data_IF_040600325775
#
_entry.id   IF_040600325775
#
_cell.length_a   1.000
_cell.length_b   1.000
_cell.length_c   1.000
_cell.angle_alpha   90.00
_cell.angle_beta   90.00
_cell.angle_gamma   90.00
#
_symmetry.space_group_name_H-M   'P 1'
#
loop_
_entity.id
_entity.type
_entity.pdbx_description
1 polymer ?
#
# COMPACT_ATOMS: atom_id res chain seq x y z
N UNK A 1 13.60 8.03 -5.07
CA UNK A 1 13.88 5.94 -5.70
C UNK A 1 14.43 5.46 -4.81
N UNK A 2 15.09 6.07 -3.40
CA UNK A 2 16.00 5.45 -2.18
C UNK A 2 14.61 4.63 -1.43
N UNK A 3 14.02 4.81 -1.68
CA UNK A 3 12.64 3.71 -0.86
C UNK A 3 12.33 2.54 -1.92
N UNK A 4 12.25 2.58 -3.23
CA UNK A 4 12.16 1.86 -4.10
C UNK A 4 13.32 1.20 -3.84
N UNK A 5 14.53 1.45 -3.93
CA UNK A 5 15.60 0.45 -4.20
C UNK A 5 16.20 -0.22 -3.15
N UNK A 6 15.39 0.52 -1.99
CA UNK A 6 15.49 -0.09 -0.29
C UNK A 6 14.43 -1.91 -0.55
N UNK A 7 13.37 -1.19 -1.07
CA UNK A 7 12.82 -2.53 -1.04
C UNK A 7 12.88 -3.45 -2.19
N UNK A 8 13.28 -3.26 -3.44
CA UNK A 8 13.82 -4.24 -4.55
C UNK A 8 14.81 -4.77 -3.88
N UNK A 9 15.81 -4.21 -3.27
CA UNK A 9 17.34 -5.29 -2.36
C UNK A 9 17.20 -6.00 -1.51
N UNK A 10 15.86 -5.46 -0.29
CA UNK A 10 15.39 -6.22 0.08
C UNK A 10 15.00 -7.40 0.38
N UNK A 11 13.70 -7.13 -0.93
CA UNK A 11 12.67 -8.56 -1.48
C UNK A 11 13.75 -9.94 -2.21
N UNK A 12 14.96 -9.00 -3.44
CA UNK A 12 15.94 -10.15 -3.75
C UNK A 12 16.85 -10.86 -2.79
N UNK A 13 17.06 -9.89 -1.56
CA UNK A 13 17.87 -10.85 -0.70
C UNK A 13 17.35 -12.09 0.15
N UNK A 14 15.96 -11.61 0.29
CA UNK A 14 15.01 -12.80 1.63
C UNK A 14 14.93 -14.00 0.05
N UNK A 15 14.90 -13.43 -1.13
CA UNK A 15 14.44 -14.73 -2.22
C UNK A 15 15.83 -15.39 -2.29
N UNK A 16 16.99 -14.89 -2.30
CA UNK A 16 18.32 -15.30 -2.46
C UNK A 16 18.81 -16.50 -1.67
N UNK A 17 18.37 -16.06 -0.15
CA UNK A 17 18.46 -16.93 0.85
C UNK A 17 17.46 -18.01 1.09
N UNK A 18 15.89 -17.76 1.08
CA UNK A 18 14.78 -18.74 0.88
C UNK A 18 13.92 -18.14 -0.07
N UNK A 19 13.58 -18.82 -1.48
CA UNK A 19 12.55 -18.17 -1.98
C UNK A 19 11.12 -18.45 -1.30
N UNK A 20 10.71 -19.50 -0.40
CA UNK A 20 9.54 -19.44 0.13
C UNK A 20 9.17 -18.65 1.16
N UNK A 21 9.98 -17.74 1.46
CA UNK A 21 10.03 -16.58 2.69
C UNK A 21 9.02 -15.19 1.47
N UNK A 22 8.10 -15.18 2.13
CA UNK A 22 7.01 -13.92 1.57
C UNK A 22 8.07 -12.59 2.10
N UNK A 23 8.06 -11.07 1.69
CA UNK A 23 8.21 -10.06 1.94
C UNK A 23 7.11 -9.14 1.75
N UNK A 24 6.72 -8.24 2.55
CA UNK A 24 5.50 -7.52 2.29
C UNK A 24 5.69 -6.15 3.25
N UNK A 25 4.96 -5.34 3.08
CA UNK A 25 4.80 -4.16 3.63
C UNK A 25 3.70 -3.58 4.28
N UNK A 26 3.64 -2.68 5.25
CA UNK A 26 2.11 -2.25 5.74
C UNK A 26 2.50 -0.55 5.68
N UNK A 27 2.01 0.09 4.76
CA UNK A 27 2.24 1.88 4.86
C UNK A 27 0.92 2.33 5.20
N UNK A 28 0.74 3.65 5.36
CA UNK A 28 -0.30 4.33 5.54
C UNK A 28 -1.80 3.80 4.27
N UNK A 29 -2.54 3.71 4.99
CA UNK A 29 -3.51 3.18 4.41
C UNK A 29 -4.44 4.15 2.56
N UNK A 30 -3.89 5.44 2.78
CA UNK A 30 -3.70 6.25 1.98
C UNK A 30 -2.72 6.52 0.85
N UNK A 31 -2.79 6.18 -0.15
CA UNK A 31 -1.55 6.43 -0.83
C UNK A 31 -1.54 7.83 -1.60
N UNK A 32 -1.93 8.40 -1.92
CA UNK A 32 -2.76 9.48 -2.64
C UNK A 32 -4.34 9.83 -2.55
N UNK A 33 -4.56 11.42 -2.60
CA UNK A 33 -6.01 11.68 -2.35
C UNK A 33 -6.13 11.76 -4.07
N UNK A 34 -7.25 11.91 -4.50
CA UNK A 34 -7.70 11.94 -6.17
C UNK A 34 -7.59 13.25 -6.25
N UNK A 35 -7.91 13.92 -5.62
CA UNK A 35 -7.59 15.94 -5.95
C UNK A 35 -5.92 15.96 -6.43
N UNK A 36 -5.05 15.08 -5.58
CA UNK A 36 -3.57 15.02 -5.92
C UNK A 36 -3.00 14.76 -6.94
N UNK A 37 -3.53 13.14 -7.60
CA UNK A 37 -3.52 12.75 -8.26
C UNK A 37 -4.64 11.69 -8.95
N UNK A 38 -5.19 11.95 -10.26
CA UNK A 38 -6.61 11.19 -10.88
C UNK A 38 -6.65 9.41 -10.43
N UNK A 39 -5.32 9.52 -9.93
CA UNK A 39 -5.36 7.28 -10.10
C UNK A 39 -5.24 7.15 -8.52
N UNK A 40 -5.43 8.19 -7.28
CA UNK A 40 -5.03 8.29 -6.14
C UNK A 40 -6.86 7.62 -5.53
N UNK A 41 -7.00 7.41 -3.94
CA UNK A 41 -8.50 7.18 -3.74
C UNK A 41 -9.21 8.16 -3.43
N UNK A 42 -10.50 8.14 -3.49
CA UNK A 42 -11.46 9.37 -3.18
C UNK A 42 -11.37 9.21 -2.05
N UNK A 43 -10.27 10.59 -1.33
CA UNK A 43 -10.02 10.70 -0.43
C UNK A 43 -9.86 12.02 0.22
N UNK A 44 -9.96 12.31 1.33
CA UNK A 44 -8.70 13.57 1.57
C UNK A 44 -8.23 13.39 2.81
N UNK A 45 -7.44 12.76 2.73
CA UNK A 45 -6.13 12.30 3.98
C UNK A 45 -5.07 13.24 3.90
N UNK A 46 -4.81 13.98 5.03
CA UNK A 46 -4.24 14.43 5.32
C UNK A 46 -2.41 14.35 5.50
N UNK A 47 -2.16 13.15 5.50
CA UNK A 47 -0.91 12.47 5.70
C UNK A 47 -0.86 11.24 4.68
N UNK A 48 -0.66 11.36 3.29
CA UNK A 48 -0.75 10.40 2.23
C UNK A 48 0.50 9.92 2.37
N UNK A 49 0.81 8.52 1.51
CA UNK A 49 2.16 7.87 2.01
C UNK A 49 3.03 8.17 1.06
N UNK A 50 2.96 8.91 -0.07
CA UNK A 50 3.31 9.28 -1.63
C UNK A 50 4.39 10.82 -0.72
N UNK A 51 3.26 11.60 -0.54
CA UNK A 51 3.69 12.82 -0.23
C UNK A 51 4.26 13.25 1.35
N UNK A 52 4.26 12.33 2.23
CA UNK A 52 5.17 12.55 3.75
C UNK A 52 5.93 11.40 3.99
N UNK A 53 6.13 10.06 3.49
CA UNK A 53 6.92 9.11 3.22
C UNK A 53 7.84 9.36 2.26
N UNK A 54 7.57 9.79 1.09
CA UNK A 54 8.34 9.47 -0.31
C UNK A 54 8.15 8.32 -0.41
N UNK A 55 6.98 7.16 -0.48
CA UNK A 55 6.94 5.51 -0.52
C UNK A 55 5.73 5.39 -1.37
N UNK A 56 6.12 5.52 -2.46
CA UNK A 56 5.22 5.02 -4.05
C UNK A 56 5.02 3.80 -3.73
N UNK A 57 4.17 3.11 -2.64
CA UNK A 57 3.51 1.75 -2.78
C UNK A 57 2.60 1.36 -3.71
N UNK A 58 1.99 2.24 -4.45
CA UNK A 58 1.56 1.70 -5.86
C UNK A 58 2.43 1.11 -7.07
N UNK A 59 3.54 2.20 -6.43
CA UNK A 59 4.43 1.41 -7.88
C UNK A 59 5.12 0.07 -6.68
N UNK A 60 5.22 0.10 -6.25
CA UNK A 60 5.90 -1.49 -5.55
C UNK A 60 5.25 -2.47 -6.06
N UNK A 61 3.79 -1.93 -5.86
CA UNK A 61 2.46 -3.41 -6.08
C UNK A 61 2.87 -3.30 -7.50
N UNK A 62 2.66 -2.57 -8.54
CA UNK A 62 2.46 -2.53 -10.09
C UNK A 62 4.22 -3.28 -10.40
N UNK A 63 4.76 -3.18 -9.86
CA UNK A 63 6.01 -3.95 -10.31
C UNK A 63 6.62 -4.93 -9.64
N UNK A 64 6.28 -5.51 -8.74
CA UNK A 64 5.77 -7.00 -7.64
C UNK A 64 7.11 -6.67 -7.05
N UNK A 65 7.56 -5.78 -6.61
CA UNK A 65 8.75 -5.88 -5.23
C UNK A 65 8.69 -6.35 -4.27
N UNK A 66 7.52 -6.86 -3.35
CA UNK A 66 6.97 -7.29 -2.63
C UNK A 66 5.87 -8.17 -3.12
N UNK A 67 5.27 -8.84 -2.10
CA UNK A 67 4.68 -10.17 -2.13
C UNK A 67 3.44 -9.80 -1.88
N UNK A 68 3.23 -8.93 -0.51
CA UNK A 68 2.14 -8.96 -0.02
C UNK A 68 1.71 -7.58 0.43
N UNK A 69 1.02 -6.23 0.57
CA UNK A 69 0.71 -5.50 1.60
C UNK A 69 -0.32 -5.43 2.41
N UNK A 70 -0.58 -4.38 3.58
CA UNK A 70 -1.23 -4.38 4.61
C UNK A 70 -0.98 -2.96 4.55
N UNK A 71 -2.09 -2.10 4.15
CA UNK A 71 -2.23 -0.68 4.21
C UNK A 71 -2.96 -0.71 5.51
N UNK A 72 -2.44 0.55 6.43
CA UNK A 72 -3.31 0.96 7.73
C UNK A 72 -4.29 1.59 7.33
N UNK A 73 -5.75 1.12 7.62
CA UNK A 73 -6.82 2.04 7.49
C UNK A 73 -7.45 1.65 8.49
N UNK A 74 -7.26 2.53 9.93
CA UNK A 74 -7.42 2.78 11.07
C UNK A 74 -8.67 3.71 11.11
N UNK A 75 -9.26 4.20 10.13
CA UNK A 75 -10.65 5.21 10.26
C UNK A 75 -12.10 4.09 9.57
N UNK A 76 -12.80 4.50 10.51
CA UNK A 76 -14.27 3.77 10.68
C UNK A 76 -15.15 4.39 9.17
N UNK A 77 -16.34 3.47 9.00
CA UNK A 77 -17.06 3.93 7.95
C UNK A 77 -17.96 5.52 8.53
N UNK A 78 -18.17 5.91 9.00
CA UNK A 78 -18.61 7.14 9.88
C UNK A 78 -17.35 8.43 9.09
N UNK A 79 -15.99 7.92 8.65
CA UNK A 79 -15.31 9.23 8.43
C UNK A 79 -15.47 9.65 6.99
N UNK A 80 -16.00 10.30 6.46
CA UNK A 80 -16.15 10.41 4.98
C UNK A 80 -14.47 10.42 4.30
N UNK A 81 -14.08 11.41 5.01
CA UNK A 81 -12.76 12.02 4.66
C UNK A 81 -11.36 10.93 4.30
N UNK A 82 -11.52 10.04 4.85
CA UNK A 82 -10.94 8.22 4.60
C UNK A 82 -11.73 7.14 4.81
N UNK A 83 -12.63 7.20 4.36
CA UNK A 83 -13.87 6.33 4.73
C UNK A 83 -13.15 4.66 4.29
N UNK A 84 -13.52 3.77 5.19
CA UNK A 84 -12.59 2.37 5.05
C UNK A 84 -12.93 1.40 3.92
N UNK A 85 -14.17 1.48 3.47
CA UNK A 85 -14.61 0.88 2.09
C UNK A 85 -13.95 1.71 1.30
N UNK A 86 -13.82 2.64 0.73
CA UNK A 86 -13.03 3.76 -0.07
C UNK A 86 -11.78 3.20 -0.23
N UNK A 87 -11.01 3.11 0.88
CA UNK A 87 -9.98 3.00 0.86
C UNK A 87 -10.12 1.46 0.59
N UNK A 88 -10.29 0.61 1.40
CA UNK A 88 -10.12 -0.92 1.02
C UNK A 88 -10.06 -1.50 -0.76
N UNK A 89 -11.49 -0.84 -0.77
CA UNK A 89 -12.23 -1.25 -2.26
C UNK A 89 -10.62 -0.20 -3.40
N UNK A 90 -10.23 0.64 -3.13
CA UNK A 90 -9.49 1.46 -3.99
C UNK A 90 -7.49 0.44 -4.20
N UNK A 91 -7.55 -0.38 -3.05
CA UNK A 91 -6.15 -1.36 -2.78
C UNK A 91 -6.57 -2.56 -3.44
N UNK A 92 -8.15 -3.07 -3.19
CA UNK A 92 -8.32 -4.37 -4.29
C UNK A 92 -8.33 -4.26 -5.68
N UNK A 93 -8.43 -2.83 -6.30
CA UNK A 93 -8.57 -2.49 -7.15
C UNK A 93 -6.85 -2.73 -8.09
N UNK A 94 -6.02 -3.03 -7.38
CA UNK A 94 -4.85 -3.37 -7.88
C UNK A 94 -4.35 -5.26 -7.76
N UNK A 95 -5.36 -5.53 -7.41
CA UNK A 95 -5.42 -7.26 -7.45
C UNK A 95 -5.01 -7.37 -8.89
N UNK A 96 -3.61 -7.73 -9.71
CA UNK A 96 -3.72 -8.31 -10.69
C UNK A 96 -2.75 -9.48 -10.38
N UNK A 97 -2.83 -10.94 -11.20
CA UNK A 97 -2.06 -12.08 -11.33
C UNK A 97 -0.73 -12.65 -10.72
N UNK A 98 -0.36 -11.63 -9.92
CA UNK A 98 0.77 -12.95 -8.84
C UNK A 98 1.13 -12.65 -7.69
N UNK A 99 -0.06 -11.83 -6.93
CA UNK A 99 -0.15 -11.32 -5.97
C UNK A 99 -0.79 -12.17 -4.99
N UNK A 100 0.11 -12.64 -3.91
CA UNK A 100 -0.37 -13.89 -2.76
C UNK A 100 -1.48 -13.17 -1.78
N UNK A 101 -1.73 -11.70 -1.57
CA UNK A 101 -2.94 -11.16 -0.39
C UNK A 101 -2.69 -9.72 -0.70
N UNK A 102 -3.73 -8.72 -0.11
CA UNK A 102 -4.07 -7.84 0.03
C UNK A 102 -4.51 -7.56 1.79
N UNK A 103 -3.62 -7.93 2.92
CA UNK A 103 -4.19 -7.96 4.29
C UNK A 103 -4.62 -6.61 4.44
N UNK A 104 -5.78 -6.67 4.82
CA UNK A 104 -6.51 -5.76 5.53
C UNK A 104 -5.79 -5.26 7.56
N UNK A 105 -5.41 -4.47 7.66
CA UNK A 105 -5.38 -4.57 9.38
C UNK A 105 -6.82 -3.40 9.94
N UNK A 106 -7.26 -3.94 10.19
CA UNK A 106 -9.07 -3.11 10.99
C UNK A 106 -7.91 -3.16 12.68
N UNK A 107 -7.65 -2.28 13.14
CA UNK A 107 -7.46 -1.56 14.20
C UNK A 107 -7.77 -0.11 14.44
N UNK A 108 -8.45 0.13 15.88
CA UNK A 108 -8.96 1.08 16.35
C UNK A 108 -7.55 1.73 17.29
N UNK A 109 -7.08 2.73 17.02
CA UNK A 109 -6.40 3.40 18.12
C UNK A 109 -6.71 4.53 19.02
#
# INVERSE_FOLDING_TARGET
>A
NNTYSLVDTCHKKIAAVKADVLFGVSPAGVWRNKSDDPLGSDTQAGASNYDFAYADTRKWVIDGIIDYIAPQVYWPFAREVARYDVITQWWAGYRQRNWHSVIYWYGSV
#
